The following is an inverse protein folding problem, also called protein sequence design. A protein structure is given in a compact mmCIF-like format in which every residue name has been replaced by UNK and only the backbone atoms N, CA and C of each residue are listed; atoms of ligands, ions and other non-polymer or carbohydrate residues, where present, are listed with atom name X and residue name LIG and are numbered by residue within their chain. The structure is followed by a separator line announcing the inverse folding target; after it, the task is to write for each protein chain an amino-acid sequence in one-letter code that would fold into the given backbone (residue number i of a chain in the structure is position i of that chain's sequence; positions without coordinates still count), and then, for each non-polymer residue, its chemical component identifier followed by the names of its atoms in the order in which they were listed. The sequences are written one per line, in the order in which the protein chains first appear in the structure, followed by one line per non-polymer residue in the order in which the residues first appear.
data_IF_990224584369
#
_entry.id   IF_990224584369
#
_cell.length_a   1.000
_cell.length_b   1.000
_cell.length_c   1.000
_cell.angle_alpha   90.00
_cell.angle_beta   90.00
_cell.angle_gamma   90.00
#
_symmetry.space_group_name_H-M   'P 1'
#
loop_
_entity.id
_entity.type
_entity.pdbx_description
1 polymer ?
#
# COMPACT_ATOMS: atom_id res chain seq x y z
N UNK A 1 -21.43 1.01 16.63
CA UNK A 1 -20.96 1.10 15.17
C UNK A 1 -20.40 2.12 14.53
N UNK A 2 -18.36 1.86 14.56
CA UNK A 2 -17.92 3.12 13.95
C UNK A 2 -17.29 2.54 12.73
N UNK A 3 -18.25 2.91 11.33
CA UNK A 3 -18.03 2.36 10.35
C UNK A 3 -16.48 2.71 10.16
N UNK A 4 -15.00 1.90 9.68
CA UNK A 4 -13.89 2.54 9.29
C UNK A 4 -13.99 3.45 8.67
N UNK A 5 -13.79 4.76 8.48
CA UNK A 5 -14.03 5.61 7.49
C UNK A 5 -12.09 5.40 6.86
N UNK A 6 -12.80 4.56 5.47
CA UNK A 6 -11.58 4.23 4.55
C UNK A 6 -11.65 6.21 3.89
N UNK A 7 -9.99 5.46 3.81
CA UNK A 7 -9.56 6.90 3.17
C UNK A 7 -9.42 6.64 1.45
N UNK A 8 -10.58 6.84 1.14
CA UNK A 8 -11.04 6.86 -0.35
C UNK A 8 -9.95 8.50 -1.05
N UNK A 9 -8.70 8.04 -1.69
CA UNK A 9 -8.11 8.92 -2.38
C UNK A 9 -8.51 9.06 -3.46
N UNK A 10 -8.40 10.54 -4.20
CA UNK A 10 -9.19 11.00 -5.08
C UNK A 10 -8.45 10.58 -6.66
N UNK A 11 -9.08 10.40 -7.30
CA UNK A 11 -8.23 9.95 -8.58
C UNK A 11 -7.06 11.06 -9.01
N UNK A 12 -7.28 12.08 -8.64
CA UNK A 12 -6.55 13.44 -8.50
C UNK A 12 -5.20 13.36 -7.89
N UNK A 13 -5.09 12.58 -6.41
CA UNK A 13 -4.11 12.70 -5.67
C UNK A 13 -3.19 11.25 -5.99
N UNK A 14 -4.04 10.43 -6.81
CA UNK A 14 -3.64 8.90 -7.46
C UNK A 14 -2.27 9.19 -8.18
N UNK A 15 -3.15 10.59 -9.60
CA UNK A 15 -2.49 10.76 -10.93
C UNK A 15 -0.98 11.29 -10.53
N UNK A 16 -1.20 12.21 -9.32
CA UNK A 16 -0.22 12.90 -8.84
C UNK A 16 1.00 12.03 -8.46
N UNK A 17 0.74 11.31 -7.58
CA UNK A 17 1.35 10.31 -7.11
C UNK A 17 2.20 9.65 -8.10
N UNK A 18 1.69 8.87 -9.17
CA UNK A 18 2.34 8.26 -10.68
C UNK A 18 3.30 9.60 -11.19
N UNK A 19 2.84 10.59 -11.56
CA UNK A 19 3.61 11.62 -11.25
C UNK A 19 4.49 12.07 -10.86
N UNK A 20 4.57 12.34 -9.68
CA UNK A 20 5.84 12.60 -8.39
C UNK A 20 7.34 11.67 -8.92
N UNK A 21 6.39 10.22 -9.09
CA UNK A 21 7.33 9.07 -8.98
C UNK A 21 8.08 9.15 -10.38
N UNK A 22 7.33 9.30 -11.27
CA UNK A 22 7.67 9.57 -12.72
C UNK A 22 8.90 10.88 -13.03
N UNK A 23 8.41 11.77 -12.30
CA UNK A 23 9.86 13.17 -12.29
C UNK A 23 10.66 12.65 -11.62
N UNK A 24 10.25 12.48 -10.13
CA UNK A 24 11.38 11.81 -9.26
C UNK A 24 12.61 10.50 -9.40
N UNK A 25 12.11 9.50 -10.27
CA UNK A 25 12.94 8.54 -10.99
C UNK A 25 13.62 8.79 -12.42
N UNK A 26 12.98 9.78 -13.22
CA UNK A 26 13.76 10.19 -14.16
C UNK A 26 15.13 11.08 -14.04
N UNK A 27 14.52 12.16 -13.11
CA UNK A 27 15.83 12.72 -11.89
C UNK A 27 17.34 12.38 -12.35
N UNK A 28 17.07 10.99 -11.46
CA UNK A 28 18.16 10.34 -10.69
C UNK A 28 18.64 9.22 -12.27
N UNK A 29 17.80 9.09 -13.35
CA UNK A 29 18.63 8.46 -14.32
C UNK A 29 19.41 9.35 -15.05
N UNK A 30 18.70 10.61 -15.18
CA UNK A 30 19.40 11.68 -15.73
C UNK A 30 20.28 12.36 -15.35
N UNK A 31 20.65 12.39 -13.34
CA UNK A 31 22.02 12.27 -13.01
C UNK A 31 23.24 11.34 -13.00
N UNK A 32 22.63 9.93 -13.31
CA UNK A 32 23.77 9.27 -13.30
C UNK A 32 24.42 9.01 -14.97
N UNK A 33 23.52 9.49 -15.70
CA UNK A 33 24.20 10.26 -17.38
C UNK A 33 24.65 11.18 -17.10
N UNK A 34 24.82 12.24 -16.18
CA UNK A 34 25.32 13.53 -16.26
C UNK A 34 26.80 13.18 -15.48
N UNK A 35 26.31 12.39 -14.19
CA UNK A 35 27.71 11.84 -13.61
C UNK A 35 29.05 11.41 -14.49
N UNK A 36 30.44 12.09 -14.07
CA UNK A 36 31.43 11.96 -14.66
C UNK A 36 32.24 11.02 -14.04
N UNK A 37 31.98 9.58 -14.52
CA UNK A 37 32.79 8.32 -13.86
C UNK A 37 32.85 7.20 -14.74
N UNK A 38 33.31 6.62 -14.87
CA UNK A 38 33.58 5.28 -16.05
C UNK A 38 31.82 4.55 -16.46
N UNK A 39 31.86 4.15 -17.38
CA UNK A 39 30.81 3.36 -17.98
C UNK A 39 29.93 2.67 -17.23
N UNK A 40 31.26 1.49 -17.08
CA UNK A 40 30.73 0.16 -15.52
C UNK A 40 30.31 1.08 -14.41
N UNK A 41 30.69 1.86 -13.67
CA UNK A 41 30.42 2.25 -12.40
C UNK A 41 29.13 2.62 -12.40
N UNK A 42 28.51 3.76 -14.07
CA UNK A 42 27.38 4.13 -14.31
C UNK A 42 26.13 2.96 -14.46
N UNK A 43 26.67 1.76 -14.80
CA UNK A 43 25.85 0.49 -15.58
C UNK A 43 25.39 0.12 -13.93
N UNK A 44 26.74 0.04 -12.92
CA UNK A 44 26.14 -1.08 -11.83
C UNK A 44 25.41 0.02 -10.99
N UNK A 45 25.46 1.51 -10.58
CA UNK A 45 24.51 2.26 -10.12
C UNK A 45 23.19 1.79 -10.52
N UNK A 46 23.43 2.16 -11.96
CA UNK A 46 21.78 1.70 -12.63
C UNK A 46 21.02 0.41 -12.23
N UNK A 47 21.88 -0.47 -12.47
CA UNK A 47 21.17 -2.01 -11.63
C UNK A 47 21.01 -1.87 -10.45
N UNK A 48 21.44 -1.13 -9.56
CA UNK A 48 21.29 -1.12 -8.13
C UNK A 48 19.66 -0.09 -7.91
N UNK A 49 19.87 0.78 -8.65
CA UNK A 49 18.62 1.95 -8.51
C UNK A 49 17.18 0.82 -9.14
N UNK A 50 17.75 0.57 -10.03
CA UNK A 50 16.43 -0.65 -10.54
C UNK A 50 16.01 -1.43 -10.18
N UNK A 51 17.13 -2.60 -9.20
CA UNK A 51 16.80 -3.36 -8.12
C UNK A 51 15.56 -2.98 -6.84
N UNK A 52 16.50 -1.78 -6.29
CA UNK A 52 15.71 -1.22 -5.21
C UNK A 52 14.33 -0.71 -5.73
N UNK A 53 14.09 -0.10 -6.93
CA UNK A 53 12.78 0.24 -7.20
C UNK A 53 11.79 -0.38 -7.26
N UNK A 54 11.91 -1.88 -8.21
CA UNK A 54 11.73 -3.01 -8.33
C UNK A 54 11.23 -3.78 -6.84
N UNK A 55 12.15 -3.77 -6.27
CA UNK A 55 11.90 -4.40 -4.82
C UNK A 55 10.93 -3.40 -3.95
N UNK A 56 11.25 -2.28 -4.00
CA UNK A 56 10.44 -1.75 -3.06
C UNK A 56 8.61 -1.23 -3.79
N UNK A 57 8.64 -1.31 -4.62
CA UNK A 57 7.10 -1.73 -5.23
C UNK A 57 6.61 -3.29 -4.87
N UNK A 58 7.47 -4.08 -4.94
CA UNK A 58 7.08 -5.47 -4.45
C UNK A 58 7.08 -5.04 -2.78
N UNK A 59 7.42 -4.73 -2.36
CA UNK A 59 7.28 -4.68 -1.20
C UNK A 59 6.04 -3.60 -0.51
N UNK A 60 6.03 -2.28 -1.26
CA UNK A 60 4.51 -1.75 -0.71
C UNK A 60 3.47 -2.48 -1.48
N UNK A 61 3.14 -3.64 -2.11
CA UNK A 61 2.33 -4.63 -2.97
C UNK A 61 1.94 -5.71 -1.68
N UNK A 62 3.21 -5.86 -1.13
CA UNK A 62 3.08 -6.93 0.36
C UNK A 62 2.26 -6.17 1.49
N UNK A 63 2.54 -4.94 1.33
CA UNK A 63 2.27 -4.14 2.91
C UNK A 63 0.72 -3.97 2.52
N UNK A 64 0.48 -3.36 1.43
CA UNK A 64 -1.17 -3.06 0.61
C UNK A 64 -2.12 -4.44 1.17
N UNK A 65 -1.58 -5.96 0.47
CA UNK A 65 -2.12 -6.73 0.66
C UNK A 65 -2.54 -7.39 2.01
N UNK A 66 -1.32 -6.96 2.85
CA UNK A 66 -1.50 -7.53 4.48
C UNK A 66 -2.70 -6.61 5.20
N UNK A 67 -2.63 -5.30 4.54
CA UNK A 67 -3.71 -4.47 5.31
C UNK A 67 -5.07 -4.48 4.59
N UNK A 68 -4.94 -5.48 3.41
CA UNK A 68 -6.36 -5.58 2.66
C UNK A 68 -6.96 -6.49 3.31
N UNK A 69 -5.77 -7.83 4.02
CA UNK A 69 -6.59 -9.51 4.26
C UNK A 69 -7.01 -8.56 6.06
N UNK A 70 -6.51 -7.55 6.49
CA UNK A 70 -6.43 -7.66 8.06
C UNK A 70 -7.93 -7.00 8.23
N UNK A 71 -8.37 -6.11 7.17
CA UNK A 71 -9.48 -5.56 6.85
C UNK A 71 -10.91 -6.57 6.65
N UNK A 72 -10.49 -7.58 5.97
CA UNK A 72 -11.65 -8.27 5.48
C UNK A 72 -11.66 -9.37 6.72
N UNK A 73 -10.47 -9.86 7.40
CA UNK A 73 -10.44 -10.63 8.90
C UNK A 73 -11.78 -10.11 9.45
N UNK A 74 -11.16 -8.45 10.03
CA UNK A 74 -12.15 -7.85 11.34
C UNK A 74 -13.67 -7.93 10.26
N UNK A 75 -13.93 -7.97 9.43
CA UNK A 75 -15.60 -7.43 8.97
C UNK A 75 -16.21 -8.93 9.39
N UNK A 76 -15.58 -10.21 9.19
CA UNK A 76 -15.98 -11.47 9.16
C UNK A 76 -16.11 -11.72 10.75
N UNK A 77 -14.99 -11.16 11.74
CA UNK A 77 -15.23 -11.42 13.20
C UNK A 77 -16.46 -10.59 13.42
N UNK A 78 -16.26 -9.36 13.11
CA UNK A 78 -17.82 -8.58 13.21
C UNK A 78 -18.98 -9.17 12.97
N UNK A 79 -19.30 -9.40 12.24
CA UNK A 79 -20.32 -10.37 11.25
C UNK A 79 -20.74 -11.69 12.02
N UNK A 80 -19.62 -12.30 12.66
CA UNK A 80 -19.89 -13.42 13.42
C UNK A 80 -20.16 -13.15 14.77
N UNK A 81 -19.72 -12.28 15.05
CA UNK A 81 -19.63 -11.57 16.92
C UNK A 81 -21.43 -10.98 16.76
N UNK A 82 -21.75 -10.26 15.60
CA UNK A 82 -23.06 -9.81 15.79
C UNK A 82 -24.37 -11.10 15.59
N UNK A 83 -24.17 -11.83 14.48
CA UNK A 83 -24.88 -13.20 15.22
C UNK A 83 -24.79 -14.15 16.22
N UNK A 84 -23.87 -13.78 16.93
CA UNK A 84 -23.41 -14.38 18.22
C UNK A 84 -24.35 -13.58 19.17
N UNK A 85 -24.31 -12.16 19.33
CA UNK A 85 -25.25 -11.54 19.87
C UNK A 85 -27.03 -11.07 19.74
N UNK A 86 -26.55 -11.89 18.39
CA UNK A 86 -28.10 -12.11 17.57
C UNK A 86 -28.74 -13.47 18.35
N UNK A 87 -28.29 -14.38 18.46
CA UNK A 87 -28.26 -16.10 18.80
C UNK A 87 -29.04 -16.01 19.67
N UNK A 88 -27.36 -15.62 20.96
CA UNK A 88 -27.69 -15.70 22.62
C UNK A 88 -27.84 -14.17 22.75
N UNK A 89 -29.19 -13.41 22.89
CA UNK A 89 -29.75 -12.27 23.43
C UNK A 89 -30.19 -12.69 24.97
N UNK A 90 -28.81 -12.21 25.85
CA UNK A 90 -28.46 -12.30 27.41
C UNK A 90 -29.73 -11.19 28.10
N UNK A 91 -30.27 -10.35 27.21
CA UNK A 91 -31.23 -9.47 27.23
C UNK A 91 -32.91 -9.71 27.23
N UNK A 92 -32.77 -10.64 26.75
CA UNK A 92 -34.58 -11.28 26.96
C UNK A 92 -34.62 -11.40 28.40
N UNK A 93 -35.42 -10.71 29.18
CA UNK A 93 -36.17 -10.91 30.20
C UNK A 93 -37.27 -11.63 30.17
N UNK A 94 -37.78 -12.66 30.49
CA UNK A 94 -38.67 -13.28 30.62
C UNK A 94 -39.48 -12.86 31.40
N UNK A 95 -40.65 -11.56 30.81
CA UNK A 95 -41.38 -11.18 32.06
C UNK A 95 -43.02 -11.67 31.10
#
# INVERSE_FOLDING_TARGET
MTKPIQPTQTTAFYVQAILSFAVSLSSVVIALIYLPTAGWIRAFLGLGLLYVVTSTVTLCKVVRDRQEQSEVTNRVDQARLDKLLTQHDPFKVDV
#
